data_IF_407557172763
#
_entry.id   IF_407557172763
#
_cell.length_a   1.000
_cell.length_b   1.000
_cell.length_c   1.000
_cell.angle_alpha   90.00
_cell.angle_beta   90.00
_cell.angle_gamma   90.00
#
_symmetry.space_group_name_H-M   'P 1'
#
loop_
_entity.id
_entity.type
_entity.pdbx_description
1 polymer ?
#
# COMPACT_ATOMS: atom_id res chain seq x y z
N UNK A 1 -16.00 12.97 9.18
CA UNK A 1 -15.41 11.47 8.43
C UNK A 1 -15.55 11.31 7.25
N UNK A 2 -14.93 10.43 6.92
CA UNK A 2 -14.50 10.28 5.20
C UNK A 2 -16.03 10.26 4.18
N UNK A 3 -16.26 11.09 3.36
CA UNK A 3 -17.35 11.15 2.88
C UNK A 3 -17.34 9.82 2.20
N UNK A 4 -18.69 8.99 1.80
CA UNK A 4 -18.60 7.44 1.13
C UNK A 4 -17.99 7.26 -0.50
N UNK A 5 -18.50 8.40 -0.55
CA UNK A 5 -17.93 8.83 -2.28
C UNK A 5 -16.38 8.96 -2.18
N UNK A 6 -15.59 9.40 -1.15
CA UNK A 6 -14.25 9.30 -1.54
C UNK A 6 -13.46 7.92 -0.84
N UNK A 7 -14.51 7.27 -0.33
CA UNK A 7 -14.04 5.71 -0.16
C UNK A 7 -14.20 5.00 -1.49
N UNK A 8 -15.57 4.88 -2.10
CA UNK A 8 -15.74 4.28 -2.92
C UNK A 8 -14.71 4.78 -3.97
N UNK A 9 -14.51 5.81 -4.47
CA UNK A 9 -13.44 6.79 -5.22
C UNK A 9 -11.91 5.50 -5.12
N UNK A 10 -11.88 5.79 -3.78
CA UNK A 10 -10.32 4.71 -3.67
C UNK A 10 -10.47 3.29 -3.98
N UNK A 11 -11.46 2.63 -3.64
CA UNK A 11 -11.65 1.39 -3.98
C UNK A 11 -11.41 1.07 -6.14
N UNK A 12 -12.32 2.29 -6.52
CA UNK A 12 -12.49 2.28 -8.01
C UNK A 12 -10.79 2.51 -8.49
N UNK A 13 -9.97 3.63 -7.62
CA UNK A 13 -8.78 3.51 -8.36
C UNK A 13 -7.72 2.50 -7.78
N UNK A 14 -7.26 2.19 -6.60
CA UNK A 14 -6.53 1.32 -6.11
C UNK A 14 -6.85 -0.05 -6.34
N UNK A 15 -7.87 -0.69 -6.61
CA UNK A 15 -8.55 -2.17 -6.60
C UNK A 15 -9.44 -2.17 -7.87
N UNK A 16 -10.34 -1.37 -8.22
CA UNK A 16 -11.08 -2.24 -9.41
C UNK A 16 -10.30 -1.86 -10.77
N UNK A 17 -9.65 -0.78 -10.69
CA UNK A 17 -8.78 -0.13 -11.87
C UNK A 17 -7.79 -1.11 -12.56
N UNK A 18 -7.30 -1.93 -10.99
CA UNK A 18 -6.26 -2.70 -11.47
C UNK A 18 -6.41 -3.92 -11.71
N UNK A 19 -7.89 -4.62 -11.73
CA UNK A 19 -8.73 -5.13 -12.00
C UNK A 19 -9.04 -5.54 -13.52
N UNK A 20 -9.32 -4.24 -13.54
CA UNK A 20 -9.89 -3.64 -15.33
C UNK A 20 -8.51 -4.29 -16.05
N UNK A 21 -7.20 -3.57 -15.38
CA UNK A 21 -5.88 -3.25 -16.76
C UNK A 21 -5.81 -4.94 -16.57
N UNK A 22 -5.73 -5.81 -15.77
CA UNK A 22 -5.25 -7.10 -15.60
C UNK A 22 -5.79 -7.56 -16.74
N UNK A 23 -7.55 -7.70 -16.42
CA UNK A 23 -8.54 -8.48 -17.36
C UNK A 23 -8.35 -7.77 -19.29
N UNK A 24 -7.77 -7.31 -19.33
CA UNK A 24 -7.26 -6.51 -20.42
C UNK A 24 -5.79 -7.45 -21.26
N UNK A 25 -4.44 -7.11 -20.10
CA UNK A 25 -3.75 -8.10 -20.31
C UNK A 25 -3.71 -9.19 -20.76
N UNK A 26 -4.33 -10.42 -19.83
CA UNK A 26 -4.25 -11.41 -19.52
C UNK A 26 -4.95 -12.27 -20.39
N UNK A 27 -5.29 -11.85 -21.45
CA UNK A 27 -5.53 -12.73 -22.60
C UNK A 27 -4.13 -13.07 -23.17
N UNK A 28 -3.28 -12.11 -23.82
CA UNK A 28 -2.41 -11.62 -24.41
C UNK A 28 -1.16 -12.44 -23.29
N UNK A 29 -1.32 -12.47 -21.75
CA UNK A 29 0.04 -13.21 -21.46
C UNK A 29 -0.26 -15.02 -21.42
N UNK A 30 -1.71 -15.12 -21.24
CA UNK A 30 -2.16 -16.42 -21.29
C UNK A 30 -1.40 -16.99 -22.75
N UNK A 31 -1.98 -16.43 -24.04
CA UNK A 31 -1.30 -16.95 -25.53
C UNK A 31 -0.24 -16.77 -25.47
N UNK A 32 0.87 -16.29 -24.52
CA UNK A 32 2.18 -15.82 -24.68
C UNK A 32 3.20 -17.17 -23.97
N UNK A 33 1.73 -17.64 -22.68
CA UNK A 33 2.43 -18.86 -22.13
C UNK A 33 3.43 -18.20 -20.86
N UNK A 34 3.56 -16.87 -21.00
CA UNK A 34 4.26 -16.26 -19.79
C UNK A 34 3.57 -14.88 -19.68
N UNK A 35 4.33 -14.14 -18.74
CA UNK A 35 3.94 -13.03 -17.61
C UNK A 35 4.17 -12.27 -16.51
N UNK A 36 4.45 -11.49 -16.40
CA UNK A 36 4.39 -10.75 -14.80
C UNK A 36 3.66 -9.67 -14.62
N UNK A 37 2.94 -9.63 -14.02
CA UNK A 37 1.92 -8.36 -13.24
C UNK A 37 2.56 -7.93 -12.05
N UNK A 38 2.89 -6.87 -11.80
CA UNK A 38 3.45 -6.50 -10.79
C UNK A 38 2.70 -4.81 -10.05
N UNK A 39 2.00 -5.60 -9.06
CA UNK A 39 1.30 -4.49 -8.24
C UNK A 39 1.87 -3.66 -7.09
N UNK A 40 1.54 -2.32 -7.13
CA UNK A 40 2.10 -1.44 -6.69
C UNK A 40 1.48 -1.30 -5.24
N UNK A 41 1.64 -2.36 -4.26
CA UNK A 41 0.31 -1.57 -2.69
C UNK A 41 1.48 -1.13 -1.81
N UNK A 42 1.58 -1.06 -0.42
CA UNK A 42 2.00 -0.33 0.71
C UNK A 42 2.31 -1.50 1.58
N UNK A 43 3.28 -1.19 2.66
CA UNK A 43 2.98 -1.61 3.82
C UNK A 43 1.77 -1.41 4.74
N UNK A 44 0.65 -0.41 4.01
CA UNK A 44 -0.44 -0.09 4.87
C UNK A 44 -1.33 -1.01 4.39
N UNK A 45 -1.17 -1.84 3.78
CA UNK A 45 -2.32 -3.39 3.43
C UNK A 45 -2.03 -4.35 4.48
N UNK A 46 -0.73 -3.97 5.14
CA UNK A 46 -0.26 -5.14 6.51
C UNK A 46 -0.31 -4.68 7.51
N UNK A 47 -0.41 -3.40 7.63
CA UNK A 47 -0.43 -2.76 8.96
C UNK A 47 -1.47 -1.54 9.22
N UNK A 48 -1.66 -0.83 10.33
CA UNK A 48 -2.59 0.19 10.14
C UNK A 48 -2.17 1.56 10.89
N UNK A 49 -2.96 2.36 10.79
CA UNK A 49 -2.75 3.75 10.85
C UNK A 49 -3.46 4.63 11.59
N UNK A 50 -4.18 5.51 11.88
CA UNK A 50 -5.16 6.42 11.89
C UNK A 50 -5.13 7.26 11.15
N UNK A 51 -6.62 7.91 10.90
CA UNK A 51 -7.01 8.57 9.17
C UNK A 51 -6.87 8.04 8.17
N UNK A 52 -6.08 6.44 7.69
CA UNK A 52 -5.71 6.10 6.97
C UNK A 52 -6.60 4.75 6.76
N UNK A 53 -8.05 4.73 7.47
CA UNK A 53 -8.89 3.87 7.57
C UNK A 53 -9.21 2.93 5.82
N UNK A 54 -9.63 3.83 5.08
CA UNK A 54 -10.07 3.39 3.46
C UNK A 54 -8.63 3.36 2.86
N UNK A 55 -7.66 4.07 3.14
CA UNK A 55 -6.48 3.43 2.38
C UNK A 55 -6.04 2.38 2.46
N UNK A 56 -5.60 1.99 3.80
CA UNK A 56 -5.65 0.75 4.22
C UNK A 56 -6.50 -0.54 3.71
N UNK A 57 -7.76 -0.17 4.08
CA UNK A 57 -8.61 -1.16 2.72
C UNK A 57 -8.29 -1.76 1.49
N UNK A 58 -8.28 0.04 0.92
CA UNK A 58 -8.13 -0.86 -0.44
C UNK A 58 -6.51 -1.62 -0.95
N UNK A 59 -5.42 -0.76 -0.16
CA UNK A 59 -4.29 -1.75 -0.23
C UNK A 59 -4.24 -3.45 0.22
N UNK A 60 -4.84 -3.60 1.65
CA UNK A 60 -5.41 -5.04 1.69
C UNK A 60 -6.12 -5.75 1.02
N UNK A 61 -6.76 -5.17 0.09
CA UNK A 61 -7.81 -5.85 -0.66
C UNK A 61 -6.82 -6.25 -1.85
N UNK A 62 -5.87 -4.90 -2.40
CA UNK A 62 -4.82 -5.45 -3.35
C UNK A 62 -4.08 -6.59 -3.14
N UNK A 63 -3.81 -6.46 -1.62
CA UNK A 63 -2.94 -7.60 -1.62
C UNK A 63 -3.49 -9.04 -1.65
N UNK A 64 -4.16 -9.17 -1.27
CA UNK A 64 -5.17 -10.51 -1.43
C UNK A 64 -5.72 -10.95 -2.61
N UNK A 65 -5.82 -9.86 -3.28
CA UNK A 65 -6.85 -10.01 -4.84
C UNK A 65 -5.42 -10.62 -5.60
N UNK A 66 -4.32 -10.06 -4.83
CA UNK A 66 -3.16 -10.14 -6.43
C UNK A 66 -2.42 -11.71 -5.98
N UNK A 67 -2.56 -12.27 -4.56
CA UNK A 67 -2.27 -13.34 -4.36
C UNK A 67 -3.32 -14.43 -4.61
N UNK A 68 -4.35 -13.80 -4.82
CA UNK A 68 -5.65 -14.87 -5.44
C UNK A 68 -5.24 -14.94 -6.77
N UNK A 69 -4.99 -13.88 -7.35
CA UNK A 69 -4.67 -13.97 -8.72
C UNK A 69 -3.76 -14.94 -9.27
N UNK A 70 -2.37 -14.58 -8.18
CA UNK A 70 -1.15 -15.17 -8.70
C UNK A 70 -1.05 -16.76 -9.10
N UNK A 71 -2.46 -17.31 -7.83
CA UNK A 71 -2.66 -18.33 -7.72
C UNK A 71 -3.06 -19.13 -8.82
N UNK A 72 -4.50 -18.16 -9.70
CA UNK A 72 -5.68 -18.52 -10.40
C UNK A 72 -4.22 -18.47 -11.81
N UNK A 73 -3.59 -17.91 -12.25
CA UNK A 73 -2.75 -17.59 -13.31
C UNK A 73 -1.29 -18.44 -13.23
N UNK A 74 -0.67 -19.15 -12.49
CA UNK A 74 0.39 -19.91 -12.32
C UNK A 74 0.26 -20.83 -13.16
N UNK A 75 -0.79 -21.89 -13.56
CA UNK A 75 -0.55 -22.58 -14.90
C UNK A 75 -0.33 -22.43 -15.74
N UNK A 76 -0.53 -20.88 -16.35
CA UNK A 76 -0.51 -20.50 -17.67
C UNK A 76 0.78 -19.64 -17.54
N UNK A 77 2.02 -19.93 -16.48
CA UNK A 77 3.01 -19.09 -17.11
C UNK A 77 3.50 -17.99 -16.40
N UNK A 78 2.28 -17.35 -15.50
CA UNK A 78 2.02 -15.85 -15.53
C UNK A 78 2.55 -16.09 -14.09
N UNK A 79 2.68 -14.80 -13.26
CA UNK A 79 3.03 -14.45 -12.03
C UNK A 79 2.55 -13.19 -11.90
N UNK A 80 1.46 -13.54 -10.64
CA UNK A 80 1.14 -11.94 -9.89
C UNK A 80 1.52 -11.64 -8.96
N UNK A 81 2.87 -10.60 -8.87
CA UNK A 81 3.36 -10.02 -7.41
C UNK A 81 3.58 -8.82 -7.09
N UNK A 82 3.55 -8.65 -5.86
CA UNK A 82 3.41 -7.37 -4.98
C UNK A 82 4.74 -6.70 -4.30
N UNK A 83 4.87 -5.40 -5.03
CA UNK A 83 5.47 -4.73 -4.36
C UNK A 83 4.88 -3.63 -2.78
N UNK A 84 5.47 -3.39 -1.71
CA UNK A 84 4.90 -3.14 -0.71
C UNK A 84 6.11 -1.92 0.17
N UNK A 85 5.70 -0.99 -0.87
CA UNK A 85 6.80 0.74 -0.63
C UNK A 85 6.28 0.91 0.94
N UNK A 86 7.37 1.09 1.74
CA UNK A 86 6.69 2.40 3.07
C UNK A 86 6.63 3.53 2.91
N UNK A 87 7.57 4.13 3.85
CA UNK A 87 7.47 5.66 3.49
C UNK A 87 8.27 6.06 2.32
N UNK A 88 7.71 7.17 1.26
CA UNK A 88 8.03 7.11 0.15
C UNK A 88 8.21 8.88 -0.19
N UNK A 89 9.14 9.25 -0.33
CA UNK A 89 9.66 10.98 -0.62
C UNK A 89 8.93 11.44 -1.49
N UNK A 90 7.55 11.51 -1.74
CA UNK A 90 6.77 12.35 -2.71
C UNK A 90 5.30 12.95 -2.10
N UNK A 91 4.77 13.64 -2.31
CA UNK A 91 3.26 14.69 -2.26
C UNK A 91 2.27 13.42 -1.31
N UNK A 92 2.54 12.68 -1.56
CA UNK A 92 1.36 11.69 -1.02
C UNK A 92 1.60 11.98 -0.01
N UNK A 93 1.62 12.02 1.38
CA UNK A 93 1.74 12.62 2.96
C UNK A 93 1.19 13.50 3.18
N UNK A 94 1.62 15.02 2.03
CA UNK A 94 1.07 15.92 2.73
C UNK A 94 -0.24 16.18 1.78
N UNK A 95 -0.37 15.30 0.18
CA UNK A 95 -2.22 15.53 0.14
C UNK A 95 -3.29 14.33 0.99
N UNK A 96 -2.66 13.29 1.50
CA UNK A 96 -3.18 12.79 2.47
C UNK A 96 -3.93 13.71 3.86
N UNK A 97 -3.06 14.70 4.17
CA UNK A 97 -2.90 14.99 5.58
C UNK A 97 -3.94 16.55 5.44
N UNK A 98 -3.78 17.04 3.73
CA UNK A 98 -4.40 18.13 3.59
C UNK A 98 -6.09 17.39 3.32
N UNK A 99 -6.23 16.34 2.17
CA UNK A 99 -7.60 15.95 2.37
C UNK A 99 -8.22 15.70 3.80
N UNK A 100 -7.60 14.99 4.81
CA UNK A 100 -8.13 14.60 6.40
C UNK A 100 -8.79 15.79 6.96
N UNK A 101 -7.68 17.11 6.68
CA UNK A 101 -8.17 18.06 7.32
C UNK A 101 -9.66 18.78 6.72
N UNK A 102 -9.41 18.82 5.36
CA UNK A 102 -10.31 18.96 4.55
C UNK A 102 -11.19 18.07 5.11
N UNK A 103 -11.41 17.08 5.57
CA UNK A 103 -12.66 15.95 5.78
C UNK A 103 -13.13 16.66 7.70
N UNK A 104 -12.53 17.63 7.62
CA UNK A 104 -12.97 17.83 9.27
C UNK A 104 -13.84 18.71 9.44
N UNK A 105 -15.00 18.46 10.86
CA UNK A 105 -16.49 19.34 10.72
C UNK A 105 -15.86 20.23 11.68
N UNK A 106 -16.04 21.30 11.47
CA UNK A 106 -16.07 22.48 12.97
C UNK A 106 -16.25 22.04 14.19
N UNK A 107 -15.12 22.24 15.33
CA UNK A 107 -15.36 21.18 16.62
C UNK A 107 -14.85 19.88 16.22
N UNK A 108 -14.71 19.24 15.40
CA UNK A 108 -13.98 18.06 15.45
C UNK A 108 -13.39 17.28 16.24
N UNK A 109 -13.40 16.08 16.96
CA UNK A 109 -12.67 15.68 18.33
C UNK A 109 -11.34 14.88 17.86
N UNK A 110 -11.62 15.39 16.17
CA UNK A 110 -10.24 14.49 15.70
C UNK A 110 -9.17 15.74 15.46
N UNK A 111 -9.48 16.76 15.07
CA UNK A 111 -8.68 17.82 15.19
C UNK A 111 -7.19 17.44 15.48
N UNK A 112 -7.16 17.61 16.92
CA UNK A 112 -5.51 16.60 17.88
C UNK A 112 -5.11 15.64 17.25
N UNK A 113 -6.00 14.97 16.82
CA UNK A 113 -5.49 13.66 15.84
C UNK A 113 -4.68 13.89 14.55
N UNK A 114 -5.21 14.70 13.52
CA UNK A 114 -5.28 15.98 12.61
C UNK A 114 -3.66 16.17 12.91
N UNK A 115 -3.27 17.10 13.49
CA UNK A 115 -2.07 17.83 14.37
C UNK A 115 -0.96 16.82 14.71
N UNK A 116 -1.40 15.99 15.51
CA UNK A 116 -0.51 14.76 15.28
C UNK A 116 0.18 14.37 14.69
N UNK A 117 -0.80 13.67 13.42
CA UNK A 117 0.04 12.48 12.01
C UNK A 117 0.47 13.94 11.45
N UNK A 118 0.08 15.69 11.34
CA UNK A 118 0.55 15.98 10.36
C UNK A 118 2.29 16.63 10.84
N UNK A 119 2.21 16.59 12.25
CA UNK A 119 3.56 17.29 12.81
C UNK A 119 4.58 15.83 12.99
N UNK A 120 3.90 14.55 13.03
CA UNK A 120 4.79 13.31 13.09
C UNK A 120 5.35 13.16 11.36
N UNK A 121 4.40 13.30 10.70
CA UNK A 121 4.75 13.38 9.01
C UNK A 121 5.62 14.30 8.33
N UNK A 122 5.75 15.43 9.47
CA UNK A 122 6.67 16.66 9.00
C UNK A 122 8.50 16.11 9.31
N UNK A 123 7.93 15.27 10.73
CA UNK A 123 9.15 15.09 11.57
C UNK A 123 10.21 14.03 10.82
N UNK A 124 9.44 13.39 9.74
CA UNK A 124 9.60 11.86 8.42
C UNK A 124 10.54 12.49 7.80
N UNK A 125 11.92 13.01 7.83
CA UNK A 125 12.66 12.91 6.88
C UNK A 125 13.35 11.77 5.69
N UNK A 126 12.62 10.36 6.17
CA UNK A 126 13.05 8.90 5.73
C UNK A 126 12.16 8.58 4.72
N UNK A 127 12.32 8.18 4.11
CA UNK A 127 11.90 7.50 2.89
C UNK A 127 12.34 7.39 1.63
N UNK A 128 11.73 6.23 0.46
CA UNK A 128 12.66 5.84 -0.25
C UNK A 128 12.29 7.00 -1.51
N UNK A 129 13.30 6.67 -2.02
CA UNK A 129 13.36 7.62 -3.40
C UNK A 129 12.59 7.09 -4.46
N UNK A 130 12.30 8.23 -5.63
CA UNK A 130 11.81 7.48 -6.98
C UNK A 130 12.49 5.97 -7.42
N UNK A 131 14.15 6.56 -7.53
CA UNK A 131 14.82 5.51 -8.10
C UNK A 131 15.53 4.36 -7.71
N UNK A 132 14.94 4.49 -6.13
CA UNK A 132 15.44 3.42 -5.39
C UNK A 132 14.20 1.92 -5.41
N UNK A 133 13.02 3.25 -5.48
CA UNK A 133 11.32 2.32 -5.56
C UNK A 133 11.79 1.41 -7.02
N UNK A 134 12.28 2.58 -8.29
CA UNK A 134 12.03 1.61 -9.57
C UNK A 134 13.10 0.27 -9.64
N UNK A 135 14.14 0.82 -8.77
CA UNK A 135 15.35 -0.75 -8.34
C UNK A 135 14.18 -1.81 -7.98
N UNK A 136 13.62 -1.79 -7.21
CA UNK A 136 13.04 -2.85 -6.54
C UNK A 136 10.97 -3.07 -7.45
N UNK A 137 10.97 -2.21 -8.32
CA UNK A 137 10.02 -2.37 -9.42
C UNK A 137 10.75 -3.54 -10.40
N UNK A 138 12.06 -2.73 -10.73
CA UNK A 138 12.26 -3.76 -11.37
C UNK A 138 13.01 -4.97 -11.45
N UNK A 139 13.45 -5.11 -10.28
CA UNK A 139 13.88 -6.31 -9.62
C UNK A 139 12.44 -7.46 -9.60
N UNK A 140 11.47 -7.14 -9.20
CA UNK A 140 10.04 -7.81 -8.83
C UNK A 140 9.65 -8.00 -10.27
N UNK A 141 9.83 -6.71 -11.31
CA UNK A 141 9.37 -7.34 -12.94
C UNK A 141 10.23 -8.78 -13.10
N UNK A 142 11.65 -8.36 -12.99
CA UNK A 142 12.90 -9.20 -13.42
C UNK A 142 13.51 -10.91 -13.25
N UNK A 143 12.68 -11.01 -12.02
CA UNK A 143 13.71 -11.76 -10.88
C UNK A 143 13.20 -13.41 -11.66
N UNK A 144 14.50 -13.94 -11.56
CA UNK A 144 14.31 -15.60 -12.28
C UNK A 144 13.11 -15.95 -11.62
N UNK A 145 13.27 -16.03 -10.15
CA UNK A 145 12.76 -16.76 -9.47
C UNK A 145 11.34 -15.60 -8.41
N UNK A 146 10.64 -15.40 -8.87
CA UNK A 146 9.95 -13.89 -8.07
C UNK A 146 9.32 -14.42 -6.88
N UNK A 147 9.56 -13.18 -6.37
CA UNK A 147 8.84 -13.82 -4.35
C UNK A 147 7.63 -13.27 -4.89
N UNK A 148 6.75 -13.58 -3.84
CA UNK A 148 5.16 -12.71 -3.53
C UNK A 148 5.32 -11.61 -3.18
N UNK A 149 6.54 -11.46 -2.51
CA UNK A 149 6.54 -9.79 -1.95
C UNK A 149 7.79 -9.40 -1.96
N UNK A 150 7.39 -8.07 -2.33
CA UNK A 150 9.24 -7.09 -2.46
C UNK A 150 8.68 -5.91 -1.25
N UNK A 151 10.11 -5.33 -1.05
CA UNK A 151 10.09 -4.15 0.10
C UNK A 151 11.18 -3.59 -0.50
N UNK A 152 11.29 -2.21 -0.02
CA UNK A 152 12.24 -1.40 -0.17
C UNK A 152 13.31 -1.93 0.73
N UNK A 153 12.86 -1.64 2.24
CA UNK A 153 13.91 -2.18 3.17
C UNK A 153 13.70 -3.46 3.96
N UNK A 154 14.45 -3.82 5.11
CA UNK A 154 14.44 -4.61 5.84
C UNK A 154 13.39 -4.18 6.99
N UNK A 155 13.43 -2.79 7.20
CA UNK A 155 12.40 -1.81 8.08
C UNK A 155 11.30 -2.44 7.44
N UNK A 156 10.91 -2.06 6.51
CA UNK A 156 9.03 -2.51 5.85
C UNK A 156 8.57 -3.13 5.93
N UNK A 157 9.73 -4.27 5.69
CA UNK A 157 8.98 -5.95 6.03
C UNK A 157 9.09 -6.10 7.22
N UNK A 158 10.05 -5.62 8.27
CA UNK A 158 10.24 -6.09 9.78
C UNK A 158 9.24 -5.26 10.30
N UNK A 159 8.76 -4.08 10.04
CA UNK A 159 7.69 -3.57 10.35
C UNK A 159 5.88 -4.14 9.96
N UNK A 160 5.78 -5.04 8.68
CA UNK A 160 4.98 -6.06 8.33
C UNK A 160 4.79 -7.17 9.43
N UNK A 161 5.95 -8.12 9.77
CA UNK A 161 6.24 -8.86 10.63
C UNK A 161 5.82 -8.60 12.32
N UNK A 162 6.57 -7.41 12.53
CA UNK A 162 5.88 -6.89 13.93
C UNK A 162 4.48 -6.65 13.94
N UNK A 163 3.89 -6.14 12.93
CA UNK A 163 2.10 -5.63 12.93
C UNK A 163 1.39 -6.86 12.66
N UNK A 164 1.47 -7.86 12.19
CA UNK A 164 1.36 -8.76 11.51
C UNK A 164 1.05 -10.10 13.23
N UNK A 165 2.21 -10.02 13.52
CA UNK A 165 2.57 -11.34 14.69
C UNK A 165 2.63 -11.12 16.21
N UNK A 166 2.54 -9.21 16.15
CA UNK A 166 2.96 -9.06 17.51
C UNK A 166 2.09 -7.51 17.51
N UNK A 167 0.66 -7.88 17.07
CA UNK A 167 -0.42 -6.57 17.35
C UNK A 167 -0.17 -5.60 18.63
N UNK A 168 -0.22 -6.18 19.81
CA UNK A 168 0.21 -5.89 20.93
C UNK A 168 1.45 -4.59 21.16
N UNK A 169 2.74 -4.97 20.45
CA UNK A 169 3.79 -4.43 20.26
C UNK A 169 3.94 -3.49 19.17
N UNK A 170 3.79 -3.87 17.84
CA UNK A 170 2.89 -2.80 17.09
C UNK A 170 1.73 -1.25 17.63
N UNK A 171 0.99 -1.80 18.57
CA UNK A 171 0.05 -0.79 19.02
C UNK A 171 0.82 0.65 19.67
N UNK A 172 1.47 -0.47 20.34
CA UNK A 172 2.62 0.13 21.68
C UNK A 172 3.56 1.44 21.31
N UNK A 173 4.17 0.86 19.91
CA UNK A 173 4.91 1.85 19.06
C UNK A 173 4.38 2.65 18.73
N UNK A 174 2.64 2.62 17.48
CA UNK A 174 2.26 3.42 17.09
C UNK A 174 1.90 5.00 18.25
N UNK A 175 1.63 4.12 19.24
CA UNK A 175 0.82 5.08 20.76
C UNK A 175 2.43 6.02 21.29
N UNK A 176 3.26 5.38 21.06
CA UNK A 176 4.86 6.15 21.25
C UNK A 176 4.75 7.39 20.38
N UNK A 177 4.89 7.04 19.13
CA UNK A 177 5.10 7.86 17.98
C UNK A 177 4.11 8.97 17.09
N UNK A 178 2.89 8.97 18.29
CA UNK A 178 1.85 9.78 18.52
C UNK A 178 1.80 10.62 19.80
N UNK A 179 2.64 10.57 20.29
CA UNK A 179 3.03 10.99 21.81
C UNK A 179 3.76 12.92 21.39
#
# INVERSE_FOLDING_TARGET
>A
AVPIENAKRQFDVNLFAVDQITQLVLPFMRHQGSGRIVNISSIAGDIYSSLGGWYHATKAGLNMWSDVLDSEVHRFGIRSVVVQPGLTKSEWSTIALNNARKNLLDNSPYSDLVDKLENMFGKINTGATSEELAKVFYQAATDVRPKRRYYHSIVDHGMVVIARSMPNTYRAVLNRLMK
#
